data_IF_605927824425
#
_entry.id   IF_605927824425
#
_cell.length_a   1.000
_cell.length_b   1.000
_cell.length_c   1.000
_cell.angle_alpha   90.00
_cell.angle_beta   90.00
_cell.angle_gamma   90.00
#
_symmetry.space_group_name_H-M   'P 1'
#
loop_
_entity.id
_entity.type
_entity.pdbx_description
1 polymer ?
#
# COMPACT_ATOMS: atom_id res chain seq x y z
N UNK A 1 6.37 1.52 15.55
CA UNK A 1 6.71 1.26 14.44
C UNK A 1 5.71 0.82 13.46
N UNK A 2 5.44 1.58 11.98
CA UNK A 2 4.32 1.76 11.06
C UNK A 2 5.47 1.42 9.54
N UNK A 3 4.70 0.56 9.29
CA UNK A 3 5.49 0.25 7.60
C UNK A 3 4.15 0.53 7.08
N UNK A 4 4.56 1.50 5.79
CA UNK A 4 3.17 1.79 4.82
C UNK A 4 3.66 1.22 4.05
N UNK A 5 2.98 0.31 2.91
CA UNK A 5 3.58 -0.24 1.79
C UNK A 5 2.08 0.55 0.59
N UNK A 6 2.82 0.93 -0.15
CA UNK A 6 2.37 1.81 -1.27
C UNK A 6 2.29 0.72 -2.60
N UNK A 7 1.46 -0.11 -2.22
CA UNK A 7 1.07 -1.01 -3.79
C UNK A 7 1.04 -0.53 -5.32
N UNK A 8 1.43 -1.05 -6.54
CA UNK A 8 1.24 -0.48 -7.85
C UNK A 8 0.54 -1.27 -8.90
N UNK A 9 -0.48 -0.52 -8.97
CA UNK A 9 -1.53 -0.79 -10.27
C UNK A 9 -1.80 -2.24 -9.65
N UNK A 10 -2.66 -2.56 -8.50
CA UNK A 10 -3.44 -3.63 -7.81
C UNK A 10 -4.66 -2.88 -7.52
N UNK A 11 -5.59 -3.83 -8.66
CA UNK A 11 -7.25 -3.47 -8.66
C UNK A 11 -7.66 -4.10 -7.59
N UNK A 12 -8.98 -3.71 -6.95
CA UNK A 12 -9.85 -4.19 -5.92
C UNK A 12 -10.77 -5.56 -6.63
N UNK A 13 -11.12 -5.47 -8.11
CA UNK A 13 -11.41 -7.01 -8.63
C UNK A 13 -10.67 -7.61 -8.45
N UNK A 14 -9.79 -8.44 -8.67
CA UNK A 14 -8.51 -9.13 -8.38
C UNK A 14 -8.22 -9.15 -7.01
N UNK A 15 -8.58 -8.71 -5.98
CA UNK A 15 -8.12 -8.75 -4.34
C UNK A 15 -8.79 -10.17 -3.67
N UNK A 16 -8.27 -11.46 -3.41
CA UNK A 16 -9.38 -12.61 -3.15
C UNK A 16 -9.96 -11.80 -1.64
N UNK A 17 -9.53 -11.11 -0.95
CA UNK A 17 -10.07 -11.08 0.12
C UNK A 17 -11.46 -9.51 -0.41
N UNK A 18 -11.39 -9.35 -1.11
CA UNK A 18 -12.74 -8.84 -1.63
C UNK A 18 -13.64 -9.35 -2.43
N UNK A 19 -13.43 -11.04 -1.75
CA UNK A 19 -14.94 -11.99 -3.03
C UNK A 19 -14.06 -12.45 -4.42
N UNK A 20 -12.91 -12.31 -4.92
CA UNK A 20 -12.85 -12.12 -6.31
C UNK A 20 -13.34 -13.85 -6.57
N UNK A 21 -13.16 -14.47 -7.42
CA UNK A 21 -13.42 -15.66 -7.87
C UNK A 21 -12.18 -16.94 -7.86
N UNK A 22 -11.39 -15.75 -7.68
CA UNK A 22 -9.71 -16.44 -7.82
C UNK A 22 -9.61 -16.18 -6.04
N UNK A 23 -8.66 -17.24 -5.71
CA UNK A 23 -7.94 -16.66 -4.32
C UNK A 23 -6.55 -16.25 -4.80
N UNK A 24 -6.24 -14.87 -4.81
CA UNK A 24 -5.09 -14.16 -5.07
C UNK A 24 -4.49 -14.01 -3.97
N UNK A 25 -5.24 -13.97 -2.67
CA UNK A 25 -4.40 -13.36 -1.46
C UNK A 25 -4.35 -14.88 -0.25
N UNK A 26 -4.36 -15.65 -0.33
CA UNK A 26 -4.60 -16.62 0.27
C UNK A 26 -3.36 -16.58 1.57
N UNK A 27 -2.57 -15.98 1.70
CA UNK A 27 -1.82 -15.99 3.04
C UNK A 27 -2.21 -14.63 3.60
N UNK A 28 -2.47 -13.66 3.22
CA UNK A 28 -3.23 -12.64 3.76
C UNK A 28 -4.13 -12.97 4.30
N UNK A 29 -5.15 -14.01 3.70
CA UNK A 29 -6.34 -14.64 3.95
C UNK A 29 -6.17 -15.70 5.64
N UNK A 30 -5.06 -15.80 5.37
CA UNK A 30 -4.59 -16.68 6.95
C UNK A 30 -4.04 -15.90 8.20
N UNK A 31 -4.00 -14.37 8.15
CA UNK A 31 -3.31 -13.58 8.63
C UNK A 31 -4.58 -12.70 9.49
N UNK A 32 -4.65 -12.12 10.69
CA UNK A 32 -5.26 -11.34 11.66
C UNK A 32 -5.71 -10.14 10.74
N UNK A 33 -5.75 -9.68 9.22
CA UNK A 33 -5.79 -8.56 8.87
C UNK A 33 -7.13 -7.79 8.74
N UNK A 34 -7.14 -6.40 8.83
CA UNK A 34 -8.60 -5.82 8.22
C UNK A 34 -8.67 -5.40 6.86
N UNK A 35 -9.41 -5.54 6.08
CA UNK A 35 -9.49 -5.44 4.93
C UNK A 35 -10.49 -4.74 4.69
N UNK A 36 -10.10 -3.38 3.80
CA UNK A 36 -10.71 -2.43 3.29
C UNK A 36 -11.71 -2.79 2.09
N UNK A 37 -13.10 -3.11 1.97
CA UNK A 37 -13.50 -3.77 1.21
C UNK A 37 -13.66 -2.51 -0.94
N UNK A 38 -14.40 -1.73 0.05
CA UNK A 38 -14.40 -0.45 -1.36
C UNK A 38 -13.55 0.96 -1.29
N UNK A 39 -12.54 0.89 -1.92
CA UNK A 39 -11.38 1.97 -1.56
C UNK A 39 -11.56 2.61 -3.09
N UNK A 40 -11.40 3.68 -3.07
CA UNK A 40 -10.85 4.60 -3.99
C UNK A 40 -9.55 5.48 -4.14
N UNK A 41 -8.80 5.04 -5.29
CA UNK A 41 -7.54 5.92 -5.15
C UNK A 41 -7.99 7.46 -5.82
N UNK A 42 -6.79 7.90 -5.44
CA UNK A 42 -6.69 9.60 -5.64
C UNK A 42 -6.35 9.82 -7.17
N UNK A 43 -5.99 8.81 -8.00
CA UNK A 43 -5.51 9.31 -9.00
C UNK A 43 -6.07 7.45 -10.15
N UNK A 44 -5.60 7.58 -11.11
CA UNK A 44 -5.61 6.39 -12.20
C UNK A 44 -3.94 6.23 -12.23
N UNK A 45 -3.18 6.92 -12.13
CA UNK A 45 -1.30 6.55 -12.28
C UNK A 45 -0.70 7.12 -11.12
N UNK A 46 0.38 7.03 -10.61
CA UNK A 46 1.65 6.62 -9.68
C UNK A 46 1.70 8.40 -9.35
N UNK A 47 2.07 9.40 -10.81
CA UNK A 47 2.46 10.37 -10.70
C UNK A 47 1.26 11.44 -9.60
N UNK A 48 -0.13 10.99 -9.90
CA UNK A 48 -1.35 11.44 -9.32
C UNK A 48 -1.45 11.29 -8.07
N UNK A 49 -1.67 9.57 -7.68
CA UNK A 49 -1.98 9.38 -6.95
C UNK A 49 -0.97 9.46 -5.38
N UNK A 50 0.20 8.70 -5.44
CA UNK A 50 0.99 9.39 -4.54
C UNK A 50 1.36 10.73 -4.36
N UNK A 51 1.68 11.33 -4.73
CA UNK A 51 1.63 12.67 -3.70
C UNK A 51 0.29 13.38 -2.95
N UNK A 52 -1.32 12.53 -3.72
CA UNK A 52 -2.39 13.35 -3.29
C UNK A 52 -2.72 12.36 -1.79
N UNK A 53 -2.58 11.08 -2.06
CA UNK A 53 -3.03 9.65 -0.86
C UNK A 53 -1.31 10.38 0.51
N UNK A 54 -0.86 11.14 0.12
CA UNK A 54 0.07 11.66 1.37
C UNK A 54 -0.19 13.44 1.88
N UNK A 55 -1.16 13.42 1.15
CA UNK A 55 -1.51 14.99 1.30
C UNK A 55 -2.53 15.37 1.84
N UNK A 56 -2.93 16.45 2.82
CA UNK A 56 -3.76 16.68 3.44
C UNK A 56 -5.23 16.68 2.70
N UNK A 57 -4.68 17.36 1.63
CA UNK A 57 -6.08 17.46 0.53
C UNK A 57 -6.47 16.54 -0.17
N UNK A 58 -6.04 15.50 -0.64
CA UNK A 58 -6.68 14.58 -0.84
C UNK A 58 -7.12 14.61 -2.49
N UNK A 59 -8.20 13.52 -2.69
CA UNK A 59 -8.59 14.07 -3.91
C UNK A 59 -10.30 14.47 -3.66
N UNK A 60 -10.84 15.14 -2.49
CA UNK A 60 -12.00 16.06 -2.35
C UNK A 60 -11.13 17.42 -2.56
N UNK A 61 -9.96 17.97 -2.23
CA UNK A 61 -9.32 19.33 -2.31
C UNK A 61 -9.04 19.26 -3.32
N UNK A 62 -8.71 18.38 -4.20
CA UNK A 62 -7.43 17.69 -5.27
C UNK A 62 -7.11 19.43 -6.38
N UNK A 63 -5.78 19.52 -5.83
CA UNK A 63 -5.30 20.66 -6.88
C UNK A 63 -3.63 20.68 -6.51
N UNK A 64 -3.26 20.11 -7.94
CA UNK A 64 -1.94 19.55 -8.09
C UNK A 64 -0.57 20.43 -7.37
N UNK A 65 -0.93 21.96 -7.56
CA UNK A 65 0.16 22.39 -7.37
C UNK A 65 0.06 22.87 -5.90
N UNK A 66 -1.02 23.09 -5.27
CA UNK A 66 -1.29 23.13 -3.45
C UNK A 66 -0.88 22.16 -2.93
N UNK A 67 -1.13 20.48 -3.55
CA UNK A 67 -0.17 19.55 -2.99
C UNK A 67 1.15 19.29 -3.27
N UNK A 68 1.63 19.55 -4.14
CA UNK A 68 3.14 19.84 -4.62
C UNK A 68 3.55 20.72 -3.94
N UNK A 69 3.02 22.02 -3.19
CA UNK A 69 3.71 23.14 -2.79
C UNK A 69 3.62 22.67 -0.96
N UNK A 70 3.16 22.17 -0.70
CA UNK A 70 2.64 21.64 0.50
C UNK A 70 3.41 20.51 1.20
N UNK A 71 3.62 20.90 2.47
CA UNK A 71 4.23 19.15 3.20
C UNK A 71 3.40 17.91 2.81
N UNK A 72 4.34 17.03 2.97
CA UNK A 72 3.79 15.80 2.78
C UNK A 72 3.40 15.59 4.00
N UNK A 73 2.66 14.05 4.51
CA UNK A 73 2.16 13.23 5.65
C UNK A 73 3.60 12.82 6.70
N UNK A 74 4.82 12.89 5.56
CA UNK A 74 6.10 12.14 6.25
C UNK A 74 6.81 13.67 6.82
N UNK A 75 6.36 14.92 6.29
CA UNK A 75 7.21 16.24 6.97
C UNK A 75 6.18 16.22 8.19
N UNK A 76 5.12 16.21 7.84
CA UNK A 76 4.36 16.62 9.18
C UNK A 76 4.98 15.34 10.58
N UNK A 77 5.18 14.49 10.09
CA UNK A 77 5.60 13.11 10.88
C UNK A 77 6.75 13.74 11.44
N UNK A 78 7.90 13.78 10.59
CA UNK A 78 9.19 14.74 11.10
C UNK A 78 9.63 15.08 11.99
N UNK A 79 8.52 16.79 11.58
CA UNK A 79 8.16 18.02 12.77
C UNK A 79 7.89 17.00 13.80
N UNK A 80 7.28 16.21 13.73
CA UNK A 80 6.14 15.53 15.17
C UNK A 80 7.51 14.47 16.14
N UNK A 81 8.51 14.81 15.41
CA UNK A 81 9.65 13.54 15.95
C UNK A 81 9.18 11.81 15.95
N UNK A 82 8.78 11.98 15.06
CA UNK A 82 8.77 10.50 14.10
C UNK A 82 9.73 10.49 13.22
N UNK A 83 10.37 9.63 13.29
CA UNK A 83 11.02 9.33 11.80
C UNK A 83 10.76 8.43 10.87
N UNK A 84 11.32 8.75 9.24
CA UNK A 84 10.52 8.44 8.22
C UNK A 84 11.70 7.86 7.38
N UNK A 85 11.49 7.15 6.66
CA UNK A 85 12.18 6.72 5.78
C UNK A 85 11.38 5.95 4.35
N UNK A 86 12.02 6.50 3.24
CA UNK A 86 11.32 5.72 1.89
C UNK A 86 11.90 4.97 0.86
N UNK A 87 11.40 3.42 1.13
CA UNK A 87 12.51 2.61 0.58
C UNK A 87 11.62 2.68 -0.58
N UNK A 88 12.14 2.73 -1.96
CA UNK A 88 11.75 2.79 -3.30
C UNK A 88 12.32 1.57 -4.35
N UNK A 89 11.11 0.91 -4.79
CA UNK A 89 11.30 -0.31 -5.80
C UNK A 89 10.99 0.53 -7.38
N UNK A 90 10.19 1.03 -7.27
CA UNK A 90 9.18 1.93 -8.77
C UNK A 90 10.09 3.15 -9.27
N UNK A 91 9.43 4.31 -8.74
CA UNK A 91 10.15 5.42 -9.60
C UNK A 91 10.21 6.72 -8.97
N UNK A 92 10.81 6.49 -7.44
CA UNK A 92 10.96 7.70 -6.72
C UNK A 92 9.52 8.20 -5.64
N UNK A 93 9.85 8.91 -5.00
CA UNK A 93 8.33 9.13 -3.79
C UNK A 93 7.56 10.16 -4.75
N UNK A 94 8.13 10.74 -5.96
CA UNK A 94 6.90 11.62 -6.31
C UNK A 94 6.68 13.14 -5.42
N UNK A 95 8.40 13.74 -5.16
CA UNK A 95 8.34 14.70 -4.19
C UNK A 95 7.39 14.15 -2.57
N UNK A 96 7.03 13.05 -2.34
CA UNK A 96 6.67 13.01 -0.94
C UNK A 96 7.62 12.63 0.47
N UNK A 97 8.61 12.83 -0.46
CA UNK A 97 10.07 12.31 0.43
C UNK A 97 11.13 13.47 0.11
N UNK A 98 11.16 14.55 -0.17
CA UNK A 98 11.96 15.70 -0.64
C UNK A 98 12.49 15.72 0.86
N UNK A 99 14.09 16.24 0.45
CA UNK A 99 15.07 15.99 1.41
C UNK A 99 14.59 15.16 3.06
N UNK A 100 13.86 14.08 2.62
CA UNK A 100 13.88 13.08 4.02
C UNK A 100 14.26 11.77 3.40
N UNK A 101 14.88 10.87 4.24
CA UNK A 101 15.35 10.12 4.16
C UNK A 101 14.80 8.73 3.44
N UNK A 102 15.97 9.02 2.43
CA UNK A 102 15.29 8.00 0.87
C UNK A 102 16.54 6.58 0.03
N UNK A 103 16.15 5.57 0.66
CA UNK A 103 16.88 4.33 -0.28
C UNK A 103 16.50 3.57 -1.59
N UNK A 104 16.87 3.56 -2.89
CA UNK A 104 16.19 3.48 -3.74
C UNK A 104 17.05 1.50 -4.15
N UNK A 105 16.07 1.12 -4.85
CA UNK A 105 16.27 -0.50 -5.37
C UNK A 105 15.82 -0.60 -6.28
N UNK A 106 15.81 0.52 -7.59
CA UNK A 106 15.43 0.34 -8.89
C UNK A 106 16.59 0.09 -9.67
N UNK A 107 17.81 0.60 -9.40
CA UNK A 107 19.17 -0.28 -10.16
C UNK A 107 19.55 -1.26 -9.73
N UNK A 108 19.52 -2.18 -10.44
CA UNK A 108 19.69 -3.67 -10.39
C UNK A 108 21.18 -3.70 -9.39
N UNK A 109 21.21 -4.60 -8.45
CA UNK A 109 22.59 -5.31 -7.36
C UNK A 109 22.71 -6.43 -7.64
N UNK A 110 23.86 -6.95 -7.29
CA UNK A 110 24.23 -8.74 -7.61
C UNK A 110 23.58 -9.48 -6.03
N UNK A 111 22.27 -9.56 -6.91
CA UNK A 111 21.59 -10.24 -5.69
C UNK A 111 20.67 -11.27 -6.33
N UNK A 112 20.26 -12.73 -5.51
CA UNK A 112 19.20 -13.38 -6.18
C UNK A 112 18.00 -12.90 -6.39
N UNK A 113 17.56 -11.43 -5.67
CA UNK A 113 16.31 -10.87 -5.53
C UNK A 113 16.35 -10.10 -7.04
N UNK A 114 17.57 -9.64 -7.57
CA UNK A 114 17.57 -8.99 -9.18
C UNK A 114 17.82 -9.67 -10.19
N UNK A 115 17.29 -9.36 -11.54
CA UNK A 115 17.92 -9.30 -12.67
C UNK A 115 18.51 -8.16 -13.17
N UNK A 116 18.78 -8.47 -14.58
CA UNK A 116 19.60 -7.47 -15.13
C UNK A 116 18.66 -5.90 -15.68
N UNK A 117 17.68 -6.30 -14.98
CA UNK A 117 16.45 -5.29 -15.07
C UNK A 117 15.61 -4.32 -13.93
N UNK A 118 15.25 -5.11 -13.09
CA UNK A 118 14.84 -4.91 -11.73
C UNK A 118 14.96 -5.90 -10.92
N UNK A 119 14.68 -5.49 -9.40
CA UNK A 119 14.75 -6.64 -8.41
C UNK A 119 13.66 -6.86 -7.54
N UNK A 120 13.14 -8.12 -7.65
CA UNK A 120 11.61 -8.03 -6.55
C UNK A 120 11.96 -6.87 -5.57
N UNK A 121 10.87 -6.84 -4.98
CA UNK A 121 9.92 -6.03 -4.07
C UNK A 121 10.31 -6.63 -2.50
N UNK A 122 10.68 -8.06 -2.95
CA UNK A 122 11.38 -8.04 -1.11
C UNK A 122 12.70 -7.75 -0.77
N UNK A 123 13.35 -7.11 -2.13
CA UNK A 123 14.47 -6.91 -1.70
C UNK A 123 14.37 -5.59 -0.72
N UNK A 124 13.37 -4.58 -0.79
CA UNK A 124 13.08 -3.65 0.07
C UNK A 124 12.81 -4.10 1.23
N UNK A 125 12.79 -5.27 2.01
CA UNK A 125 12.62 -6.02 3.54
C UNK A 125 14.04 -6.49 3.91
N UNK A 126 15.00 -6.11 3.48
CA UNK A 126 16.96 -6.74 3.66
C UNK A 126 17.15 -5.60 4.13
N UNK A 127 17.64 -5.95 5.59
CA UNK A 127 17.93 -4.75 6.65
C UNK A 127 17.26 -3.62 7.41
N UNK A 128 15.74 -4.36 6.88
CA UNK A 128 14.73 -3.52 7.63
C UNK A 128 14.46 -4.09 8.89
N UNK A 129 14.79 -5.09 9.20
CA UNK A 129 14.67 -5.68 10.66
C UNK A 129 15.47 -4.42 11.60
N UNK A 130 16.82 -4.46 11.12
CA UNK A 130 17.63 -3.79 11.72
C UNK A 130 17.64 -2.43 11.83
N UNK A 131 17.37 -1.48 11.08
CA UNK A 131 16.94 -0.23 10.88
C UNK A 131 15.23 -0.05 11.85
N UNK A 132 14.27 -1.10 12.47
CA UNK A 132 13.72 -0.78 13.29
C UNK A 132 14.37 -1.40 15.13
N UNK A 133 15.17 -1.67 15.18
CA UNK A 133 16.25 -2.38 16.38
C UNK A 133 17.12 -1.40 16.74
N UNK A 134 17.28 -0.70 15.72
CA UNK A 134 18.53 0.65 16.00
C UNK A 134 17.62 1.93 16.61
N UNK A 135 16.38 1.99 15.93
CA UNK A 135 15.60 3.33 16.45
C UNK A 135 15.08 3.15 17.71
N UNK A 136 15.06 3.40 18.70
CA UNK A 136 14.30 3.57 19.91
C UNK A 136 13.05 4.46 20.48
N UNK A 137 12.89 5.26 19.36
CA UNK A 137 11.78 6.16 19.20
C UNK A 137 10.76 5.66 17.84
N UNK A 138 9.75 6.01 17.82
CA UNK A 138 8.60 6.12 16.58
C UNK A 138 9.39 6.30 15.14
N UNK A 139 8.48 5.55 14.54
CA UNK A 139 9.37 5.36 13.05
C UNK A 139 8.47 4.72 12.38
N UNK A 140 8.48 5.31 10.50
CA UNK A 140 7.42 5.08 9.42
C UNK A 140 8.02 4.43 8.59
N UNK A 141 8.62 3.79 7.92
CA UNK A 141 8.88 3.41 6.76
C UNK A 141 7.98 3.10 6.00
N UNK A 142 8.08 3.65 4.63
CA UNK A 142 7.24 3.48 3.18
C UNK A 142 7.71 2.54 2.62
N UNK A 143 7.57 1.50 2.09
CA UNK A 143 7.76 0.67 0.87
C UNK A 143 7.39 0.57 -0.26
N UNK A 144 7.57 1.42 -1.28
CA UNK A 144 7.44 1.69 -2.43
C UNK A 144 7.68 0.46 -3.44
N UNK A 145 6.76 -0.27 -3.95
CA UNK A 145 6.37 -1.45 -4.73
C UNK A 145 6.60 -1.11 -6.07
N UNK A 146 7.15 -1.91 -6.68
CA UNK A 146 7.09 -1.70 -8.07
C UNK A 146 6.05 -2.60 -8.59
N UNK A 147 5.68 -3.77 -7.74
CA UNK A 147 4.27 -4.55 -7.52
C UNK A 147 4.10 -4.91 -8.92
N UNK A 148 2.57 -4.49 -9.17
CA UNK A 148 1.71 -5.50 -10.36
C UNK A 148 2.16 -4.31 -11.75
N UNK A 149 2.95 -3.47 -11.79
CA UNK A 149 2.96 -3.01 -12.93
C UNK A 149 3.57 -3.33 -14.69
N UNK A 150 2.86 -2.84 -15.51
CA UNK A 150 1.98 -3.65 -16.20
C UNK A 150 3.09 -2.65 -17.59
N UNK A 151 3.27 -3.60 -18.99
CA UNK A 151 2.75 -4.42 -19.22
C UNK A 151 3.53 -6.01 -18.98
N UNK A 152 4.21 -5.90 -18.35
CA UNK A 152 5.45 -6.87 -18.41
C UNK A 152 4.86 -7.77 -17.19
N UNK A 153 3.39 -8.26 -16.75
CA UNK A 153 3.15 -8.82 -15.26
C UNK A 153 4.18 -9.90 -15.44
N UNK A 154 4.25 -11.02 -16.37
CA UNK A 154 5.12 -11.83 -16.35
C UNK A 154 6.46 -11.84 -15.13
N UNK A 155 7.24 -10.30 -15.63
CA UNK A 155 8.50 -10.36 -14.15
C UNK A 155 8.06 -9.78 -13.05
N UNK A 156 7.13 -10.05 -12.65
CA UNK A 156 6.85 -9.28 -11.36
C UNK A 156 6.31 -10.57 -10.10
N UNK A 157 6.70 -11.76 -10.77
CA UNK A 157 6.07 -12.89 -9.64
C UNK A 157 7.59 -13.91 -10.10
N UNK A 158 8.42 -14.58 -9.04
CA UNK A 158 9.19 -15.67 -9.45
C UNK A 158 8.27 -16.93 -10.03
N UNK A 159 8.81 -18.26 -10.58
CA UNK A 159 8.07 -19.08 -11.09
C UNK A 159 7.09 -20.27 -10.28
N UNK A 160 7.65 -20.13 -8.72
CA UNK A 160 7.52 -20.90 -7.38
C UNK A 160 5.95 -20.13 -7.26
N UNK A 161 5.54 -18.75 -8.13
CA UNK A 161 4.37 -18.08 -7.43
C UNK A 161 3.20 -18.24 -8.95
N UNK A 162 4.13 -18.96 -9.98
CA UNK A 162 3.33 -19.20 -11.36
C UNK A 162 1.85 -20.23 -10.87
N UNK A 163 0.83 -19.47 -10.58
CA UNK A 163 -0.54 -20.69 -10.18
C UNK A 163 -1.42 -20.18 -11.43
N UNK A 164 -1.81 -19.35 -11.97
CA UNK A 164 -2.70 -19.39 -13.08
C UNK A 164 -1.66 -19.89 -14.44
N UNK A 165 -1.87 -20.68 -15.29
CA UNK A 165 -1.74 -20.28 -16.48
C UNK A 165 -2.51 -21.38 -17.65
N UNK A 166 -2.33 -21.14 -18.93
CA UNK A 166 -1.15 -20.32 -19.46
C UNK A 166 -1.45 -18.96 -19.11
N UNK A 167 0.11 -18.70 -18.95
CA UNK A 167 0.30 -16.87 -18.55
C UNK A 167 0.85 -16.28 -19.77
N UNK A 168 0.67 -14.90 -19.51
CA UNK A 168 0.99 -14.06 -20.81
C UNK A 168 2.34 -13.60 -20.54
N UNK A 169 3.58 -14.26 -21.11
CA UNK A 169 4.76 -14.00 -21.05
C UNK A 169 5.54 -13.03 -21.92
N UNK A 170 4.66 -12.00 -22.67
CA UNK A 170 5.16 -11.37 -23.22
C UNK A 170 4.78 -9.32 -22.94
N UNK A 171 5.68 -8.85 -23.18
CA UNK A 171 5.14 -7.56 -22.86
C UNK A 171 4.19 -6.77 -24.43
N UNK A 172 4.35 -7.39 -25.37
CA UNK A 172 3.20 -6.83 -25.91
C UNK A 172 2.26 -7.52 -25.85
N UNK A 173 1.06 -7.02 -25.22
CA UNK A 173 -0.41 -8.02 -24.83
C UNK A 173 -1.36 -7.94 -25.83
N UNK A 174 -1.05 -7.67 -27.02
CA UNK A 174 -1.55 -8.03 -27.88
C UNK A 174 -0.85 -9.62 -29.08
N UNK A 175 -0.63 -10.12 -28.50
CA UNK A 175 0.46 -11.11 -28.46
C UNK A 175 -0.08 -12.09 -27.89
N UNK A 176 -1.00 -11.98 -26.95
CA UNK A 176 -1.61 -12.85 -25.60
C UNK A 176 -3.32 -12.55 -25.77
N UNK A 177 -3.98 -14.00 -24.98
CA UNK A 177 -5.24 -13.69 -24.97
C UNK A 177 -5.49 -13.20 -23.58
N UNK A 178 -6.77 -12.76 -23.38
CA UNK A 178 -6.96 -11.97 -22.38
C UNK A 178 -7.18 -12.85 -21.22
N UNK A 179 -7.50 -13.81 -21.19
CA UNK A 179 -7.04 -15.08 -20.03
C UNK A 179 -5.17 -14.87 -19.49
N UNK A 180 -4.76 -14.82 -20.59
CA UNK A 180 -3.25 -15.52 -20.56
C UNK A 180 -2.61 -14.08 -19.71
N UNK A 181 -3.39 -13.11 -20.30
CA UNK A 181 -3.13 -11.55 -19.42
C UNK A 181 -3.57 -11.50 -18.16
N UNK A 182 -4.75 -11.98 -18.06
CA UNK A 182 -5.55 -12.05 -15.99
C UNK A 182 -4.45 -12.85 -15.53
N UNK A 183 -4.06 -14.10 -16.19
CA UNK A 183 -3.03 -15.49 -15.50
C UNK A 183 -2.07 -14.60 -15.07
N UNK A 184 -1.36 -13.98 -15.82
CA UNK A 184 0.44 -13.07 -15.72
C UNK A 184 -0.59 -12.19 -14.46
N UNK A 185 -1.16 -11.29 -14.20
CA UNK A 185 -1.42 -10.27 -13.20
C UNK A 185 -2.14 -10.85 -12.30
N UNK A 186 -3.30 -11.95 -12.24
CA UNK A 186 -3.58 -12.73 -11.15
C UNK A 186 -2.06 -13.67 -10.00
N UNK A 187 -1.48 -13.98 -10.84
CA UNK A 187 0.07 -14.32 -10.29
C UNK A 187 1.18 -13.20 -9.65
N UNK A 188 1.29 -11.93 -10.16
CA UNK A 188 1.84 -10.81 -10.09
C UNK A 188 1.28 -10.32 -8.32
N UNK A 189 -0.36 -10.63 -8.46
CA UNK A 189 -1.33 -10.26 -6.97
C UNK A 189 -0.63 -11.09 -6.17
N UNK A 190 -0.69 -12.31 -6.76
CA UNK A 190 0.34 -13.44 -5.44
C UNK A 190 1.60 -13.19 -4.72
N UNK A 191 2.26 -12.30 -5.66
CA UNK A 191 3.34 -12.25 -5.19
C UNK A 191 3.29 -10.89 -4.30
N UNK A 192 2.00 -10.16 -4.23
CA UNK A 192 2.31 -8.97 -3.81
C UNK A 192 1.86 -9.38 -2.26
N UNK A 193 0.44 -10.84 -2.25
CA UNK A 193 -0.19 -11.33 -1.37
C UNK A 193 1.26 -11.69 -0.18
N UNK A 194 2.10 -12.54 -1.02
CA UNK A 194 3.79 -12.90 -0.19
C UNK A 194 4.37 -12.07 0.33
N UNK A 195 4.62 -10.98 -0.34
CA UNK A 195 5.21 -9.71 0.00
C UNK A 195 4.86 -9.28 0.97
N UNK A 196 3.32 -9.02 1.63
CA UNK A 196 2.78 -8.57 2.76
C UNK A 196 2.84 -9.55 3.68
N UNK A 197 2.56 -10.40 3.41
CA UNK A 197 2.48 -11.74 4.66
C UNK A 197 4.15 -11.68 5.16
N UNK A 198 5.35 -11.54 4.54
CA UNK A 198 6.53 -11.93 4.87
C UNK A 198 6.71 -10.48 5.72
N UNK A 199 6.44 -9.65 5.03
CA UNK A 199 6.54 -7.94 6.09
C UNK A 199 5.91 -8.35 7.11
N UNK A 200 4.23 -8.23 7.06
CA UNK A 200 3.60 -8.95 8.66
C UNK A 200 4.49 -9.62 9.81
N UNK A 201 5.03 -10.81 8.75
CA UNK A 201 5.42 -12.06 10.19
C UNK A 201 6.74 -11.80 10.27
N UNK A 202 7.55 -10.25 9.91
CA UNK A 202 8.58 -10.15 10.27
C UNK A 202 8.34 -8.72 11.18
N UNK A 203 7.28 -7.98 11.33
CA UNK A 203 7.09 -7.03 12.22
C UNK A 203 6.12 -7.55 13.30
N UNK A 204 5.72 -8.91 13.39
CA UNK A 204 5.50 -9.96 14.58
C UNK A 204 6.39 -10.38 15.76
N UNK A 205 7.42 -10.70 14.67
CA UNK A 205 8.44 -10.89 15.61
C UNK A 205 9.26 -10.09 16.35
N UNK A 206 8.85 -9.01 15.68
CA UNK A 206 9.76 -7.69 16.95
C UNK A 206 8.98 -7.56 17.86
N UNK A 207 9.66 -7.86 19.23
CA UNK A 207 9.00 -7.35 20.52
C UNK A 207 9.74 -6.33 21.25
N UNK A 208 9.98 -5.36 20.40
CA UNK A 208 10.51 -4.24 21.26
C UNK A 208 9.41 -3.21 20.95
N UNK A 209 9.26 -3.10 19.67
CA UNK A 209 8.21 -2.12 19.34
C UNK A 209 6.89 -2.49 19.25
N UNK A 210 5.69 -1.86 19.33
CA UNK A 210 4.37 -1.43 18.67
C UNK A 210 4.38 -1.51 17.01
N UNK A 211 3.96 -2.39 16.46
CA UNK A 211 4.01 -2.57 14.97
C UNK A 211 2.61 -2.60 14.57
N UNK A 212 2.63 -2.32 13.49
CA UNK A 212 1.60 -2.20 12.43
C UNK A 212 1.89 -2.25 11.02
N UNK A 213 1.32 -2.43 9.90
CA UNK A 213 1.21 -2.49 8.61
C UNK A 213 0.11 -2.07 7.71
N UNK A 214 0.12 -0.71 7.10
CA UNK A 214 -0.96 -0.49 5.79
C UNK A 214 -0.68 -0.72 4.81
N UNK A 215 -1.02 -1.42 4.22
CA UNK A 215 -1.08 -1.61 2.61
C UNK A 215 -2.45 -0.70 1.93
N UNK A 216 -1.86 -0.41 0.74
CA UNK A 216 -2.61 0.38 0.12
C UNK A 216 -2.13 0.38 -1.43
N UNK A 217 -2.75 -0.03 -2.63
CA UNK A 217 -2.59 0.64 -4.31
C UNK A 217 -3.00 1.56 -4.12
N UNK A 218 -1.65 2.34 -5.22
CA UNK A 218 -1.82 3.83 -5.83
C UNK A 218 -2.88 4.21 -7.11
N UNK A 219 -2.97 2.68 -7.65
CA UNK A 219 -4.13 2.93 -8.57
C UNK A 219 -4.55 1.02 -9.14
N UNK A 220 -5.59 1.63 -9.98
CA UNK A 220 -5.58 -0.01 -10.60
C UNK A 220 -5.53 -0.41 -11.92
N UNK A 221 -5.74 -1.65 -12.44
CA UNK A 221 -5.46 -1.37 -14.06
C UNK A 221 -6.51 -2.22 -14.59
N UNK A 222 -6.48 -1.36 -16.43
CA UNK A 222 -7.44 -2.05 -16.73
C UNK A 222 -6.62 -3.32 -17.52
N UNK A 223 -7.51 -4.63 -17.70
CA UNK A 223 -7.08 -5.82 -18.70
C UNK A 223 -7.84 -6.50 -19.98
N UNK A 224 -8.33 -5.65 -20.25
CA UNK A 224 -8.70 -5.87 -21.81
C UNK A 224 -10.29 -5.27 -21.58
N UNK A 225 -10.96 -4.80 -20.55
CA UNK A 225 -11.96 -4.27 -20.35
C UNK A 225 -12.67 -3.31 -21.33
N UNK A 226 -14.07 -3.14 -22.32
CA UNK A 226 -13.92 -2.52 -22.73
C UNK A 226 -12.84 -2.09 -24.25
N UNK A 227 -11.90 -3.46 -24.47
CA UNK A 227 -10.99 -2.87 -25.16
C UNK A 227 -9.80 -2.08 -24.44
N UNK A 228 -9.87 -2.05 -23.13
CA UNK A 228 -8.96 -1.05 -22.61
C UNK A 228 -8.18 -1.74 -21.55
N UNK A 229 -6.48 -1.12 -22.22
CA UNK A 229 -6.17 -2.12 -21.15
C UNK A 229 -4.58 -0.99 -20.38
N UNK A 230 -3.91 -1.48 -19.30
CA UNK A 230 -3.26 -0.30 -18.60
C UNK A 230 -4.27 0.47 -17.66
N UNK A 231 -3.32 1.82 -17.43
CA UNK A 231 -4.10 2.86 -16.53
C UNK A 231 -3.77 4.20 -16.93
N UNK A 232 -3.84 5.41 -16.84
CA UNK A 232 -3.50 6.62 -16.65
C UNK A 232 -4.65 7.24 -17.41
N UNK A 233 -6.07 6.58 -18.01
CA UNK A 233 -6.93 7.57 -18.38
C UNK A 233 -7.25 9.02 -17.39
N UNK A 234 -7.77 10.16 -17.63
CA UNK A 234 -8.37 10.98 -16.84
C UNK A 234 -9.37 10.71 -15.97
N UNK A 235 -9.11 10.98 -15.11
CA UNK A 235 -9.48 10.76 -13.77
C UNK A 235 -11.48 10.39 -14.14
N UNK A 236 -11.71 12.22 -14.60
CA UNK A 236 -13.29 11.93 -14.29
C UNK A 236 -13.85 10.76 -15.62
N UNK A 237 -12.84 10.29 -16.39
CA UNK A 237 -13.61 9.16 -17.04
C UNK A 237 -12.53 7.80 -17.16
N UNK A 238 -11.59 7.50 -16.09
CA UNK A 238 -11.12 6.13 -15.16
C UNK A 238 -12.39 5.43 -15.38
N UNK A 239 -12.01 4.29 -15.55
CA UNK A 239 -12.84 2.76 -14.97
C UNK A 239 -12.30 2.73 -13.53
N UNK A 240 -13.75 1.96 -13.00
CA UNK A 240 -13.37 1.34 -11.63
C UNK A 240 -11.96 0.89 -11.29
N UNK A 241 -12.08 -0.12 -12.58
CA UNK A 241 -10.59 -1.19 -12.54
C UNK A 241 -9.57 0.08 -12.62
N UNK A 242 -9.29 0.71 -12.39
CA UNK A 242 -8.02 1.93 -12.37
C UNK A 242 -8.05 2.98 -11.42
N UNK A 243 -9.50 2.62 -10.52
CA UNK A 243 -9.48 4.11 -9.47
C UNK A 243 -10.31 3.18 -7.93
N UNK A 244 -10.30 1.49 -8.52
CA UNK A 244 -11.01 1.04 -7.13
C UNK A 244 -10.08 0.11 -6.62
N UNK A 245 -9.38 0.20 -5.65
CA UNK A 245 -8.01 -0.32 -5.28
C UNK A 245 -8.29 -1.29 -3.87
N UNK A 246 -7.34 -1.96 -3.42
CA UNK A 246 -7.46 -2.83 -2.28
C UNK A 246 -6.56 -1.54 -1.20
N UNK A 247 -6.85 -2.16 0.20
CA UNK A 247 -6.43 -1.74 1.21
C UNK A 247 -5.88 -2.53 2.33
N UNK A 248 -5.62 -3.04 3.13
CA UNK A 248 -5.20 -4.33 4.21
C UNK A 248 -4.64 -2.96 5.39
N UNK A 249 -4.99 -3.64 6.39
CA UNK A 249 -4.19 -3.04 7.69
C UNK A 249 -3.85 -4.33 8.40
N UNK A 250 -2.84 -4.26 9.46
CA UNK A 250 -2.40 -5.19 10.18
C UNK A 250 -1.91 -4.81 11.38
N UNK A 251 -1.93 -5.04 12.46
CA UNK A 251 -1.43 -4.48 13.92
C UNK A 251 -1.23 -5.12 15.23
N UNK A 252 0.18 -5.45 15.36
CA UNK A 252 0.34 -6.03 16.84
C UNK A 252 -0.39 -5.79 17.97
N UNK A 253 -0.52 -7.17 18.64
CA UNK A 253 -1.22 -6.54 20.58
C UNK A 253 -0.81 -5.25 20.82
N UNK A 254 0.55 -4.94 20.74
CA UNK A 254 0.84 -3.74 21.20
C UNK A 254 0.65 -2.54 20.58
N UNK A 255 -0.01 -2.43 19.43
CA UNK A 255 0.37 -1.05 19.07
C UNK A 255 -1.24 -0.94 19.12
N UNK A 256 -2.44 -2.43 18.98
CA UNK A 256 -3.89 -1.92 19.33
C UNK A 256 -4.09 -1.67 21.07
N UNK A 257 -3.22 -1.77 21.72
CA UNK A 257 -3.25 -1.75 23.51
C UNK A 257 -3.05 -0.25 23.55
N UNK A 258 -2.05 0.12 23.14
CA UNK A 258 -1.05 1.35 23.05
C UNK A 258 -1.85 2.71 22.87
N UNK A 259 -2.85 1.91 21.17
CA UNK A 259 -3.87 3.27 20.85
C UNK A 259 -5.54 2.62 21.43
N UNK A 260 -5.87 1.85 22.31
CA UNK A 260 -6.84 1.70 22.75
C UNK A 260 -7.60 1.29 22.34
N UNK A 261 -7.26 0.38 20.79
CA UNK A 261 -8.27 0.30 19.24
C UNK A 261 -9.66 -0.75 19.95
N UNK A 262 -10.92 -0.48 19.50
CA UNK A 262 -11.56 -1.38 19.12
C UNK A 262 -11.45 -2.10 17.82
N UNK A 263 -10.95 -3.09 17.28
CA UNK A 263 -10.50 -3.96 16.27
C UNK A 263 -11.78 -4.38 15.54
N UNK A 264 -12.80 -4.69 16.37
CA UNK A 264 -14.11 -4.65 15.71
C UNK A 264 -14.97 -3.48 15.29
N UNK A 265 -14.89 -2.16 15.73
CA UNK A 265 -15.38 -0.79 15.39
C UNK A 265 -14.71 -0.52 14.30
N UNK A 266 -13.11 -0.61 13.74
CA UNK A 266 -12.14 -0.48 12.49
C UNK A 266 -12.66 -1.66 11.60
N UNK A 267 -13.22 -3.07 11.79
CA UNK A 267 -13.93 -3.99 10.97
C UNK A 267 -15.24 -3.72 10.65
N UNK A 268 -16.29 -3.37 11.33
CA UNK A 268 -17.17 -2.24 10.61
C UNK A 268 -16.69 -1.65 9.73
N UNK A 269 -16.07 -0.33 9.98
CA UNK A 269 -15.99 0.06 9.14
C UNK A 269 -15.13 0.10 8.13
N UNK A 270 -14.28 -0.84 8.05
CA UNK A 270 -13.40 -1.44 6.93
C UNK A 270 -14.34 -1.82 5.39
N UNK A 271 -15.59 -1.90 5.83
CA UNK A 271 -16.97 -2.36 5.23
C UNK A 271 -17.44 -0.97 4.61
N UNK A 272 -17.27 0.01 4.53
CA UNK A 272 -17.93 1.14 4.48
C UNK A 272 -16.95 1.46 3.24
N UNK A 273 -17.93 2.77 2.51
CA UNK A 273 -16.31 3.46 1.29
C UNK A 273 -15.54 4.42 2.00
N UNK A 274 -13.92 4.35 1.52
CA UNK A 274 -13.28 5.00 1.32
C UNK A 274 -12.56 5.27 0.50
N UNK A 275 -11.19 6.05 1.01
CA UNK A 275 -10.67 6.16 0.02
C UNK A 275 -9.05 6.70 0.27
N UNK A 276 -8.11 7.19 -0.56
CA UNK A 276 -6.90 7.45 -0.55
C UNK A 276 -6.93 8.58 0.57
N UNK A 277 -7.99 9.58 0.24
CA UNK A 277 -7.53 10.78 1.92
C UNK A 277 -7.89 10.42 2.83
N UNK A 278 -8.15 9.30 2.82
CA UNK A 278 -8.20 8.52 4.88
C UNK A 278 -6.70 8.20 5.23
N UNK A 279 -5.69 8.01 3.99
CA UNK A 279 -4.56 7.62 4.26
C UNK A 279 -3.17 8.36 5.56
N UNK A 280 -3.55 9.95 5.33
CA UNK A 280 -2.74 10.99 5.98
C UNK A 280 -3.44 10.89 7.01
N UNK A 281 -4.60 10.98 7.14
CA UNK A 281 -5.22 11.36 8.54
C UNK A 281 -5.31 10.08 9.73
N UNK A 282 -5.33 8.99 8.93
CA UNK A 282 -5.63 7.62 9.55
C UNK A 282 -3.92 7.41 10.63
N UNK A 283 -2.79 7.43 9.39
CA UNK A 283 -1.88 7.27 10.01
C UNK A 283 -1.06 8.66 10.98
N UNK A 284 -1.31 9.76 10.78
CA UNK A 284 -1.43 10.63 11.74
C UNK A 284 -2.27 10.60 13.60
N UNK A 285 -3.23 9.96 13.26
CA UNK A 285 -3.96 9.22 14.24
C UNK A 285 -3.74 8.01 15.28
N UNK A 286 -3.33 7.17 14.40
CA UNK A 286 -2.36 6.26 14.45
C UNK A 286 -1.10 6.57 15.55
N UNK A 287 -0.58 7.10 14.82
CA UNK A 287 1.05 7.47 15.12
C UNK A 287 0.98 8.71 16.58
N UNK A 288 -0.42 8.89 16.78
CA UNK A 288 -1.13 10.20 18.47
C UNK A 288 -0.34 11.60 17.91
N UNK A 289 -0.03 11.88 16.72
CA UNK A 289 0.52 13.37 16.13
C UNK A 289 -0.67 14.24 16.03
N UNK A 290 -0.19 15.15 17.11
CA UNK A 290 -1.20 15.83 17.62
C UNK A 290 -0.79 17.57 16.46
N UNK A 291 -1.89 17.72 15.94
CA UNK A 291 -1.92 18.92 14.66
C UNK A 291 -3.05 19.06 14.11
N UNK A 292 -3.19 20.66 13.63
CA UNK A 292 -3.85 20.99 13.12
C UNK A 292 -4.33 20.92 11.32
N UNK A 293 -3.32 20.21 10.82
CA UNK A 293 -4.00 19.52 9.61
C UNK A 293 -4.67 17.67 9.41
N UNK A 294 -4.63 17.57 10.82
CA UNK A 294 -5.83 16.06 11.28
C UNK A 294 -7.11 16.62 10.99
N UNK A 295 -7.85 16.07 10.20
CA UNK A 295 -8.91 15.74 10.20
C UNK A 295 -9.60 14.27 10.40
N UNK A 296 -10.68 14.62 11.76
CA UNK A 296 -10.90 13.57 12.46
C UNK A 296 -11.63 12.49 11.50
N UNK A 297 -12.50 13.25 10.50
CA UNK A 297 -13.65 12.83 9.56
C UNK A 297 -13.08 12.05 8.98
N UNK A 298 -12.16 11.97 8.89
CA UNK A 298 -10.98 11.05 7.61
C UNK A 298 -10.33 10.54 8.20
N UNK A 299 -9.94 9.83 9.58
CA UNK A 299 -9.16 9.06 10.46
C UNK A 299 -9.89 7.98 10.54
N UNK A 300 -9.44 6.72 9.97
CA UNK A 300 -10.09 5.62 10.02
C UNK A 300 -10.41 4.76 11.60
N UNK A 301 -9.59 5.52 12.18
CA UNK A 301 -9.52 5.29 13.61
C UNK A 301 -10.82 5.88 14.58
N UNK A 302 -10.77 7.15 13.95
CA UNK A 302 -11.20 8.21 15.34
C UNK A 302 -13.05 7.20 15.58
N UNK A 303 -13.33 7.52 16.70
CA UNK A 303 -14.51 6.90 17.56
C UNK A 303 -14.14 4.79 17.41
N UNK A 304 -13.09 4.62 17.27
CA UNK A 304 -12.41 3.41 17.23
C UNK A 304 -11.89 2.96 18.47
N UNK A 305 -11.86 3.45 19.43
CA UNK A 305 -11.48 4.00 20.94
C UNK A 305 -12.26 3.20 22.20
N UNK A 306 -11.71 1.89 22.33
CA UNK A 306 -12.07 1.16 23.37
C UNK A 306 -12.18 2.35 24.69
N UNK A 307 -13.45 2.21 24.74
CA UNK A 307 -13.74 3.11 26.01
C UNK A 307 -13.58 2.23 27.60
N UNK A 308 -12.28 2.86 27.97
CA UNK A 308 -11.38 2.35 29.29
C UNK A 308 -12.91 3.03 29.98
N UNK A 309 -13.51 1.81 30.43
CA UNK A 309 -15.13 2.80 31.61
C UNK A 309 -14.43 3.60 32.52
N UNK A 310 -14.88 4.86 32.38
CA UNK A 310 -14.97 5.85 33.77
C UNK A 310 -16.03 4.59 34.26
N UNK A 311 -15.67 3.75 35.05
CA UNK A 311 -16.58 3.31 36.48
C UNK A 311 -16.35 4.55 37.26
N UNK A 312 -16.93 5.47 37.62
CA UNK A 312 -17.73 6.37 38.62
C UNK A 312 -17.45 5.54 40.11
#
# INVERSE_FOLDING_TARGET
>A
FLVIVVGETVRAQNWGLNGYGRQTTPQLAALDVVNFSDVTACGSNTEVSVPCMFSAYGRRDYDRDKIKGSESLLHVLERAGVRTLWRDNQTGCKGVCSDLAFESYRVPVKDVLCDDQACRDEIMLQGLHDSIEDNPGDVVVVLHQLGNHGPSYFKRYPEDLTKFTPDCRNADLGKCTRGEIVNAYDNAVLATDDFLAKTIRMLEQDKSHDTGLIYVSDHGESLGEANVYLHGLPYAIAPDTQIKVPMVMWMSDGMKSSNNLDLQCVRDRSKQPSSHDNLFHSVLGLMQVRTTVLDESLNLFSGCTSNAGHSL
#
